data_IF_024290377381
#
_entry.id   IF_024290377381
#
_cell.length_a   1.000
_cell.length_b   1.000
_cell.length_c   1.000
_cell.angle_alpha   90.00
_cell.angle_beta   90.00
_cell.angle_gamma   90.00
#
_symmetry.space_group_name_H-M   'P 1'
#
loop_
_entity.id
_entity.type
_entity.pdbx_description
1 polymer ?
#
# COMPACT_ATOMS: atom_id res chain seq x y z
N UNK A 1 3.55 1.37 0.61
CA UNK A 1 3.40 2.04 -0.77
C UNK A 1 2.03 1.79 -1.15
N UNK A 2 1.55 2.71 -2.36
CA UNK A 2 0.52 2.34 -3.08
C UNK A 2 0.25 3.70 -3.95
N UNK A 3 -0.54 3.58 -5.11
CA UNK A 3 -1.12 4.20 -6.20
C UNK A 3 -0.10 4.86 -7.13
N UNK A 4 1.09 4.02 -7.50
CA UNK A 4 2.06 4.24 -8.30
C UNK A 4 1.51 4.75 -9.62
N UNK A 5 0.60 4.55 -10.56
CA UNK A 5 0.26 4.67 -11.56
C UNK A 5 1.39 4.97 -12.73
N UNK A 6 2.38 4.13 -12.85
CA UNK A 6 3.53 4.37 -13.79
C UNK A 6 4.51 4.85 -13.23
N UNK A 7 4.37 5.53 -12.25
CA UNK A 7 5.47 6.66 -11.81
C UNK A 7 6.13 6.57 -10.51
N UNK A 8 7.82 6.19 -10.36
CA UNK A 8 8.33 5.97 -9.85
C UNK A 8 9.19 6.90 -8.94
N UNK A 9 9.86 7.42 -8.43
CA UNK A 9 10.60 8.52 -7.91
C UNK A 9 11.87 7.96 -7.25
N UNK A 10 12.84 8.57 -7.98
CA UNK A 10 14.23 7.71 -6.79
C UNK A 10 14.58 7.80 -5.76
N UNK A 11 13.95 8.58 -5.07
CA UNK A 11 13.56 9.14 -3.75
C UNK A 11 13.06 8.14 -2.85
N UNK A 12 12.12 7.09 -3.91
CA UNK A 12 11.56 6.08 -3.27
C UNK A 12 12.56 5.38 -2.14
N UNK A 13 13.73 4.67 -3.40
CA UNK A 13 14.89 3.86 -2.89
C UNK A 13 15.40 4.01 -1.81
N UNK A 14 15.75 5.40 -1.82
CA UNK A 14 16.20 6.40 -0.44
C UNK A 14 15.76 5.82 0.22
N UNK A 15 14.53 6.00 0.72
CA UNK A 15 13.97 5.92 1.33
C UNK A 15 13.29 3.79 2.23
N UNK A 16 13.31 3.68 1.43
CA UNK A 16 13.48 1.80 1.15
C UNK A 16 15.02 1.34 1.58
N UNK A 17 15.94 2.26 1.47
CA UNK A 17 16.95 1.24 1.83
C UNK A 17 17.32 0.56 2.79
N UNK A 18 16.80 0.72 3.97
CA UNK A 18 16.94 -0.12 5.37
C UNK A 18 15.74 -1.18 4.93
N UNK A 19 14.83 -1.12 4.08
CA UNK A 19 13.97 -1.65 4.68
C UNK A 19 14.15 -3.25 3.84
N UNK A 20 13.39 -4.73 4.59
CA UNK A 20 13.94 -5.49 3.91
C UNK A 20 13.41 -6.16 2.77
N UNK A 21 12.04 -5.44 3.39
CA UNK A 21 10.64 -5.71 1.76
C UNK A 21 9.91 -4.46 1.58
N UNK A 22 9.23 -4.51 0.03
CA UNK A 22 8.29 -3.31 -0.15
C UNK A 22 6.82 -4.00 -0.53
N UNK A 23 6.05 -3.37 0.34
CA UNK A 23 4.63 -3.64 0.34
C UNK A 23 3.85 -2.72 -0.59
N UNK A 24 3.33 -3.45 -1.71
CA UNK A 24 2.33 -2.20 -2.25
C UNK A 24 1.11 -2.92 -2.55
N UNK A 25 0.26 -1.51 -2.18
CA UNK A 25 -1.42 -1.97 -2.43
C UNK A 25 -1.74 -1.55 -3.13
N UNK A 26 -1.48 -2.05 -4.65
CA UNK A 26 -2.44 -1.68 -5.79
C UNK A 26 -2.38 -0.44 -6.50
N UNK A 27 -2.36 -0.33 -7.59
CA UNK A 27 -2.42 0.74 -8.48
C UNK A 27 -1.33 0.59 -8.96
N UNK A 28 -0.06 -0.73 -9.57
CA UNK A 28 1.21 -0.12 -9.92
C UNK A 28 1.12 0.87 -11.34
N UNK A 29 0.43 0.64 -12.43
CA UNK A 29 0.11 1.06 -13.49
C UNK A 29 1.07 -0.71 -14.77
N UNK A 30 2.06 0.36 -15.03
CA UNK A 30 2.74 -0.45 -15.99
C UNK A 30 3.67 -1.64 -15.47
N UNK A 31 3.84 -2.76 -16.10
CA UNK A 31 4.76 -3.96 -15.02
C UNK A 31 6.16 -3.74 -14.78
N UNK A 32 6.66 -2.74 -15.94
CA UNK A 32 8.36 -2.17 -15.60
C UNK A 32 8.50 -1.60 -14.02
N UNK A 33 6.88 -0.78 -13.05
CA UNK A 33 6.96 -0.45 -11.71
C UNK A 33 7.52 -1.70 -11.00
N UNK A 34 6.55 -2.53 -11.01
CA UNK A 34 6.91 -3.80 -10.36
C UNK A 34 8.14 -4.26 -10.59
N UNK A 35 8.85 -4.66 -11.50
CA UNK A 35 10.34 -5.17 -11.96
C UNK A 35 10.85 -4.55 -11.34
N UNK A 36 11.03 -2.98 -11.19
CA UNK A 36 11.67 -1.64 -10.62
C UNK A 36 12.09 -2.62 -9.58
N UNK A 37 10.95 -2.34 -8.29
CA UNK A 37 10.44 -2.50 -7.51
C UNK A 37 11.15 -3.92 -6.81
N UNK A 38 11.14 -4.93 -7.59
CA UNK A 38 11.78 -6.36 -7.38
C UNK A 38 13.28 -6.56 -8.10
N UNK A 39 13.84 -5.25 -8.03
CA UNK A 39 15.36 -5.75 -8.67
C UNK A 39 15.64 -4.69 -6.88
N UNK A 40 14.90 -4.06 -6.59
CA UNK A 40 15.75 -3.75 -5.19
C UNK A 40 15.53 -3.85 -4.19
N UNK A 41 14.25 -4.99 -3.94
CA UNK A 41 14.30 -5.49 -2.62
C UNK A 41 12.88 -6.71 -2.96
N UNK A 42 12.65 -7.20 -2.01
CA UNK A 42 10.96 -8.51 -2.18
C UNK A 42 10.49 -7.64 -2.27
N UNK A 43 9.28 -7.66 -2.89
CA UNK A 43 8.11 -7.33 -3.17
C UNK A 43 6.72 -8.03 -2.61
N UNK A 44 6.15 -7.82 -1.79
CA UNK A 44 4.79 -8.05 -1.54
C UNK A 44 3.62 -7.33 -2.24
N UNK A 45 2.53 -7.50 -2.65
CA UNK A 45 1.58 -6.73 -3.46
C UNK A 45 0.42 -7.26 -4.03
N UNK A 46 -0.56 -6.75 -3.92
CA UNK A 46 -1.97 -6.79 -4.49
C UNK A 46 -2.13 -5.98 -5.81
N UNK A 47 -2.37 -6.64 -6.95
CA UNK A 47 -3.10 -5.65 -8.09
C UNK A 47 -4.29 -4.98 -7.51
N UNK A 48 -4.52 -3.68 -8.09
CA UNK A 48 -5.38 -2.76 -8.18
C UNK A 48 -6.33 -2.44 -9.48
N UNK A 49 -7.04 -1.27 -9.44
CA UNK A 49 -8.03 -1.21 -10.10
C UNK A 49 -7.71 -1.18 -11.94
N UNK A 50 -6.73 -0.51 -11.92
CA UNK A 50 -6.15 -0.01 -12.92
C UNK A 50 -4.96 -0.88 -13.27
N UNK A 51 -4.61 -2.02 -12.74
CA UNK A 51 -3.65 -2.95 -12.78
C UNK A 51 -3.94 -3.77 -14.37
N UNK A 52 -3.21 -4.43 -15.49
CA UNK A 52 -3.34 -5.02 -16.75
C UNK A 52 -2.82 -6.52 -16.20
N UNK A 53 -3.05 -7.02 -17.24
CA UNK A 53 -3.51 -8.52 -16.92
C UNK A 53 -1.77 -8.92 -16.59
N UNK A 54 -1.05 -8.56 -17.38
CA UNK A 54 0.77 -9.13 -16.56
C UNK A 54 0.87 -8.81 -14.83
N UNK A 55 0.47 -7.80 -13.81
CA UNK A 55 0.27 -7.41 -13.04
C UNK A 55 -0.56 -8.49 -12.05
N UNK A 56 -1.68 -8.62 -13.01
CA UNK A 56 -3.03 -9.69 -11.89
C UNK A 56 -2.20 -11.00 -12.18
N UNK A 57 -1.58 -11.23 -13.27
CA UNK A 57 -1.22 -12.60 -13.29
C UNK A 57 -0.15 -13.13 -12.08
N UNK A 58 0.29 -12.18 -11.53
CA UNK A 58 1.27 -12.35 -10.87
C UNK A 58 1.27 -12.20 -9.73
N UNK A 59 0.24 -11.06 -9.55
CA UNK A 59 -0.56 -10.90 -8.05
C UNK A 59 -1.33 -11.01 -7.60
N UNK A 60 -2.18 -11.37 -6.27
CA UNK A 60 -3.53 -11.38 -6.07
C UNK A 60 -3.82 -10.27 -5.75
N UNK A 61 -5.29 -10.33 -5.67
CA UNK A 61 -6.44 -9.99 -5.19
C UNK A 61 -6.19 -8.95 -4.10
N UNK A 62 -6.33 -10.03 -3.17
CA UNK A 62 -6.04 -10.13 -1.59
C UNK A 62 -5.20 -10.90 -1.40
N UNK A 63 -3.89 -10.53 -0.18
CA UNK A 63 -2.87 -11.23 0.59
C UNK A 63 -2.94 -11.20 1.78
N UNK A 64 -3.02 -12.49 2.15
CA UNK A 64 -2.93 -12.34 4.09
C UNK A 64 -1.64 -13.16 4.31
N UNK A 65 -0.87 -12.70 5.67
CA UNK A 65 0.14 -13.63 5.82
C UNK A 65 1.01 -13.12 7.10
N UNK A 66 1.55 -13.67 7.72
CA UNK A 66 1.99 -13.27 8.60
C UNK A 66 3.44 -12.95 8.69
N UNK A 67 3.92 -11.71 9.37
CA UNK A 67 4.86 -11.07 9.43
C UNK A 67 5.47 -11.10 10.24
N UNK A 68 6.73 -11.67 10.73
CA UNK A 68 7.40 -12.01 12.61
C UNK A 68 6.03 -11.77 13.74
N UNK A 69 5.19 -12.38 13.23
CA UNK A 69 4.08 -12.75 14.18
C UNK A 69 2.93 -11.92 14.54
N UNK A 70 3.17 -10.98 13.17
CA UNK A 70 2.12 -10.42 12.98
C UNK A 70 1.37 -10.92 11.99
N UNK A 71 -0.62 -10.85 11.95
CA UNK A 71 -1.03 -10.97 10.97
C UNK A 71 -1.20 -10.14 9.89
N UNK A 72 -0.96 -10.31 8.82
CA UNK A 72 -1.33 -8.74 8.04
C UNK A 72 -2.15 -9.65 6.74
N UNK A 73 -3.39 -8.25 6.64
CA UNK A 73 -4.20 -8.50 5.36
C UNK A 73 -4.24 -7.43 4.62
N UNK A 74 -4.05 -7.37 3.01
CA UNK A 74 -3.55 -6.36 2.67
C UNK A 74 -4.34 -6.69 0.79
N UNK A 75 -5.22 -5.45 0.76
CA UNK A 75 -5.86 -5.35 -0.57
C UNK A 75 -5.95 -3.92 -1.25
N UNK A 76 -6.64 -3.88 -2.14
CA UNK A 76 -6.37 -2.87 -2.68
C UNK A 76 -7.77 -1.56 -2.57
N UNK A 77 -8.69 -1.79 -2.95
CA UNK A 77 -9.77 -1.19 -2.67
C UNK A 77 -10.81 -1.95 -1.06
N UNK A 78 -10.24 -0.92 0.14
CA UNK A 78 -10.34 -1.60 1.54
C UNK A 78 -11.57 -0.57 2.37
N UNK A 79 -11.49 0.33 2.10
CA UNK A 79 -11.99 1.51 2.69
C UNK A 79 -11.82 1.87 4.17
N UNK A 80 -12.12 2.57 5.36
CA UNK A 80 -11.47 2.63 6.26
C UNK A 80 -12.50 2.28 7.68
N UNK A 81 -11.73 2.33 8.71
CA UNK A 81 -12.32 1.56 10.00
C UNK A 81 -13.96 2.66 10.09
N UNK A 82 -14.77 1.65 10.48
CA UNK A 82 -16.41 2.39 10.58
C UNK A 82 -16.93 2.06 8.91
N UNK A 83 -16.20 2.19 7.76
CA UNK A 83 -16.34 2.46 6.51
C UNK A 83 -15.88 1.12 5.68
N UNK A 84 -15.29 -0.18 6.11
CA UNK A 84 -14.93 -1.04 5.15
C UNK A 84 -15.70 -1.26 3.77
N UNK A 85 -14.71 -1.74 2.92
CA UNK A 85 -15.77 -1.84 1.59
C UNK A 85 -16.32 -3.13 1.61
N UNK A 86 -17.32 -3.23 1.16
CA UNK A 86 -18.02 -4.51 0.89
C UNK A 86 -18.12 -5.96 0.69
N UNK A 87 -16.95 -5.78 -0.11
CA UNK A 87 -16.46 -6.88 -0.10
C UNK A 87 -15.62 -7.89 0.32
N UNK A 88 -14.93 -6.92 1.51
CA UNK A 88 -14.05 -7.89 2.60
C UNK A 88 -14.51 -7.73 4.00
N UNK A 89 -15.46 -6.82 4.43
CA UNK A 89 -15.97 -6.18 5.69
C UNK A 89 -16.27 -7.45 6.81
N UNK A 90 -17.30 -8.84 5.47
CA UNK A 90 -17.56 -9.75 6.55
C UNK A 90 -16.45 -10.64 7.05
N UNK A 91 -15.21 -10.45 6.17
CA UNK A 91 -14.31 -11.64 6.00
C UNK A 91 -13.34 -10.99 7.73
N UNK A 92 -13.17 -9.15 7.63
CA UNK A 92 -12.12 -8.83 8.75
C UNK A 92 -13.00 -8.98 9.52
N UNK A 93 -13.94 -8.89 9.58
CA UNK A 93 -15.08 -9.13 11.45
C UNK A 93 -15.13 -10.46 11.82
N UNK A 94 -15.12 -11.94 10.79
CA UNK A 94 -14.53 -12.97 11.15
C UNK A 94 -13.41 -13.13 11.24
N UNK A 95 -12.37 -12.65 10.74
CA UNK A 95 -10.82 -13.14 11.27
C UNK A 95 -9.79 -11.75 10.92
N UNK A 96 -10.53 -10.67 11.81
CA UNK A 96 -9.85 -9.81 11.75
C UNK A 96 -8.16 -9.50 11.81
N UNK A 97 -7.32 -8.89 11.11
CA UNK A 97 -5.51 -9.68 10.85
C UNK A 97 -5.30 -8.29 12.27
N UNK A 98 -4.02 -8.35 12.98
CA UNK A 98 -3.04 -7.73 13.35
C UNK A 98 -2.99 -6.37 12.58
N UNK A 99 -2.72 -6.15 11.62
CA UNK A 99 -2.39 -5.16 10.27
C UNK A 99 -3.49 -5.39 9.24
N UNK A 100 -4.06 -3.94 8.71
CA UNK A 100 -5.08 -4.39 7.65
C UNK A 100 -4.36 -3.03 6.75
N UNK A 101 -4.10 -3.19 5.51
CA UNK A 101 -3.44 -2.78 4.44
C UNK A 101 -4.59 -2.26 3.38
N UNK A 102 -4.44 -1.04 3.19
CA UNK A 102 -5.27 -0.65 1.68
C UNK A 102 -4.74 0.78 0.65
N UNK A 103 -4.91 0.59 -0.31
CA UNK A 103 -4.63 1.79 -1.11
C UNK A 103 -5.77 2.79 -1.74
N UNK A 104 -5.69 2.80 -2.90
CA UNK A 104 -6.99 3.22 -3.76
C UNK A 104 -7.72 4.79 -3.55
N UNK A 105 -7.63 4.91 -2.78
CA UNK A 105 -8.38 6.27 -1.89
C UNK A 105 -7.12 7.74 -1.98
N UNK A 106 -6.18 7.07 -2.33
CA UNK A 106 -4.76 8.43 -2.42
C UNK A 106 -4.73 9.03 -0.67
N UNK A 107 -5.48 8.84 0.11
CA UNK A 107 -5.17 9.26 1.61
C UNK A 107 -4.50 8.60 2.37
N UNK A 108 -3.20 9.17 2.79
CA UNK A 108 -2.63 8.93 3.81
C UNK A 108 -3.88 8.38 5.11
N UNK A 109 -3.30 7.35 6.02
CA UNK A 109 -4.38 7.38 7.18
C UNK A 109 -3.78 6.42 8.13
N UNK A 110 -3.07 6.38 9.09
CA UNK A 110 -2.85 5.24 9.94
C UNK A 110 -3.61 5.55 11.13
N UNK A 111 -4.70 4.54 11.67
CA UNK A 111 -5.54 4.45 12.86
C UNK A 111 -5.77 3.06 13.45
N UNK A 112 -6.27 3.25 14.19
CA UNK A 112 -6.70 1.76 15.15
C UNK A 112 -8.20 1.45 15.27
N UNK A 113 -8.27 0.67 14.44
CA UNK A 113 -10.19 0.01 14.81
C UNK A 113 -10.11 -0.87 16.04
N UNK A 114 -10.19 0.13 17.01
CA UNK A 114 -10.72 -0.72 18.37
C UNK A 114 -12.17 -1.48 18.23
N UNK A 115 -13.35 -1.77 17.26
CA UNK A 115 -14.23 -2.48 17.10
C UNK A 115 -13.75 -3.75 16.80
N UNK A 116 -12.72 -4.01 15.91
CA UNK A 116 -12.23 -5.01 15.11
C UNK A 116 -10.73 -5.57 16.06
N UNK A 117 -10.28 -4.75 16.45
CA UNK A 117 -8.91 -4.37 17.00
C UNK A 117 -7.33 -4.46 16.41
N UNK A 118 -8.19 -4.44 15.26
CA UNK A 118 -6.81 -4.29 14.16
C UNK A 118 -6.04 -2.34 14.35
N UNK A 119 -4.93 -2.74 13.46
CA UNK A 119 -4.45 -1.23 13.08
C UNK A 119 -4.75 -0.99 11.41
N UNK A 120 -5.24 -0.10 11.08
CA UNK A 120 -5.67 0.56 9.49
C UNK A 120 -4.47 1.06 9.18
N UNK A 121 -3.70 0.89 8.01
CA UNK A 121 -2.78 1.49 7.21
C UNK A 121 -3.53 1.73 5.60
N UNK A 122 -3.27 2.94 4.94
CA UNK A 122 -3.05 3.68 3.33
C UNK A 122 -1.81 4.70 3.23
N UNK A 123 -1.40 4.07 2.82
CA UNK A 123 -0.09 4.78 2.26
C UNK A 123 0.03 6.21 1.73
N UNK A 124 -1.48 6.64 1.34
CA UNK A 124 -1.65 6.97 0.48
C UNK A 124 -1.11 7.41 -0.65
N UNK A 125 -0.73 8.09 -1.76
CA UNK A 125 -0.53 7.83 -3.09
C UNK A 125 1.10 8.05 -3.06
N UNK A 126 2.32 7.76 -4.40
CA UNK A 126 3.54 7.57 -4.53
C UNK A 126 3.28 8.27 -5.75
N UNK A 127 2.53 7.96 -6.61
CA UNK A 127 2.12 8.55 -8.16
C UNK A 127 1.50 10.05 -8.33
N UNK A 128 1.54 10.44 -9.00
CA UNK A 128 1.23 11.75 -9.41
C UNK A 128 -0.43 11.76 -10.14
N UNK A 129 -0.60 10.92 -10.67
CA UNK A 129 -2.22 10.11 -10.41
C UNK A 129 -3.00 10.55 -9.48
N UNK A 130 -4.49 11.14 -9.70
CA UNK A 130 -5.52 11.34 -8.66
C UNK A 130 -5.55 13.15 -8.13
N UNK A 131 -6.19 12.82 -7.03
CA UNK A 131 -6.76 14.33 -6.46
C UNK A 131 -6.04 14.54 -4.82
N UNK A 132 -5.10 13.81 -4.37
CA UNK A 132 -3.99 14.02 -3.83
C UNK A 132 -3.15 15.34 -3.84
N UNK A 133 -2.74 16.15 -3.29
CA UNK A 133 -2.11 17.05 -2.89
C UNK A 133 -0.62 16.66 -3.08
N UNK A 134 -0.63 15.91 -1.99
CA UNK A 134 1.06 15.34 -1.56
C UNK A 134 0.92 14.18 -1.66
N UNK A 135 2.26 13.43 -2.52
CA UNK A 135 2.87 12.43 -2.68
C UNK A 135 3.09 11.38 -1.35
N UNK A 136 2.77 10.49 -1.20
CA UNK A 136 3.37 9.95 0.57
C UNK A 136 3.56 8.27 0.10
N UNK A 137 4.03 7.84 1.22
CA UNK A 137 4.38 6.42 1.79
C UNK A 137 4.43 6.25 3.46
N UNK A 138 4.91 4.88 3.59
CA UNK A 138 4.88 4.69 4.76
C UNK A 138 6.01 3.67 5.36
N UNK A 139 6.93 4.15 6.10
CA UNK A 139 7.78 3.15 6.32
C UNK A 139 7.47 2.90 8.15
N UNK A 140 7.97 1.23 8.18
CA UNK A 140 7.45 1.01 10.07
C UNK A 140 8.47 -0.53 9.86
N UNK A 141 8.59 -0.48 11.51
CA UNK A 141 9.20 -1.87 11.68
C UNK A 141 7.87 -2.88 12.64
N UNK A 142 8.40 -4.52 12.19
CA UNK A 142 7.44 -5.30 12.62
C UNK A 142 8.41 -6.30 13.24
N UNK A 143 8.00 -6.41 14.38
CA UNK A 143 8.94 -6.87 15.54
C UNK A 143 8.19 -7.73 16.62
N UNK A 144 8.09 -9.17 16.61
CA UNK A 144 7.63 -9.95 17.88
C UNK A 144 5.86 -9.89 17.67
N UNK A 145 5.09 -9.57 16.80
CA UNK A 145 3.85 -9.53 16.15
C UNK A 145 3.89 -7.71 16.49
N UNK A 146 4.48 -7.17 16.81
CA UNK A 146 3.88 -5.46 17.02
C UNK A 146 4.84 -4.77 15.84
N UNK A 147 4.03 -3.53 15.82
CA UNK A 147 4.44 -2.64 14.79
C UNK A 147 5.13 -1.34 15.61
N UNK A 148 6.23 -0.45 15.44
CA UNK A 148 6.97 0.19 16.03
C UNK A 148 7.61 0.78 14.51
N UNK A 149 7.78 2.29 14.41
CA UNK A 149 8.69 3.39 14.12
C UNK A 149 7.68 3.73 13.00
N UNK A 150 7.06 3.77 13.10
CA UNK A 150 5.87 4.52 11.74
C UNK A 150 5.96 6.03 11.12
N UNK A 151 6.81 5.61 10.48
CA UNK A 151 6.95 6.98 9.74
C UNK A 151 5.65 7.54 8.16
N UNK A 152 5.51 8.84 8.64
CA UNK A 152 4.65 9.23 7.03
C UNK A 152 5.44 9.94 6.43
N UNK A 153 5.95 9.54 4.79
CA UNK A 153 6.97 10.37 4.35
C UNK A 153 6.53 10.81 3.16
N UNK A 154 6.62 11.93 3.34
CA UNK A 154 6.05 12.83 1.96
C UNK A 154 6.85 13.58 1.15
N UNK A 155 6.27 12.97 -0.29
CA UNK A 155 7.56 12.59 -1.73
C UNK A 155 7.26 13.91 -2.11
N UNK A 156 6.91 14.93 -1.70
CA UNK A 156 6.62 16.03 -2.28
C UNK A 156 4.92 16.44 -2.83
N UNK A 157 4.61 17.49 -3.42
CA UNK A 157 4.05 17.77 -4.55
C UNK A 157 3.33 16.99 -5.50
N UNK A 158 2.11 16.36 -5.87
CA UNK A 158 1.53 15.65 -6.78
C UNK A 158 2.21 16.05 -8.12
N UNK A 159 2.01 17.27 -8.47
CA UNK A 159 2.68 18.16 -9.31
C UNK A 159 1.60 18.03 -10.53
N UNK A 160 1.91 18.89 -11.39
CA UNK A 160 0.69 18.88 -12.69
C UNK A 160 0.98 17.71 -13.99
N UNK A 161 0.34 17.18 -14.39
CA UNK A 161 0.79 15.51 -15.04
C UNK A 161 1.12 16.80 -16.27
N UNK A 162 2.16 16.84 -16.77
CA UNK A 162 2.75 17.70 -17.87
C UNK A 162 1.67 16.80 -19.06
N UNK A 163 0.58 17.26 -19.52
CA UNK A 163 -0.09 16.81 -20.28
C UNK A 163 0.86 16.76 -21.56
N UNK A 164 1.11 15.78 -22.55
CA UNK A 164 1.95 15.96 -23.57
C UNK A 164 1.04 17.20 -24.57
N UNK A 165 2.31 18.39 -25.27
CA UNK A 165 1.45 18.99 -26.30
C UNK A 165 1.06 18.21 -27.51
#
# INVERSE_FOLDING_TARGET
MSDTHGFIDETIFTHFEECDEIWHAGDFGPEEVLDRLKRFRPVRGVYGNVDGAQIRAELPQDLMWECAGLSVFMTHIGGYPGNYDRRIREDLKRRPPGLFICGHSHVLKVMRDPALGLIHMNPGACGHHGWHKVRTLLRFSVEAGKISEVEAIELGLRGRLNSPA
#
